data_IF_651281986496
#
_entry.id   IF_651281986496
#
_cell.length_a   1.000
_cell.length_b   1.000
_cell.length_c   1.000
_cell.angle_alpha   90.00
_cell.angle_beta   90.00
_cell.angle_gamma   90.00
#
_symmetry.space_group_name_H-M   'P 1'
#
loop_
_entity.id
_entity.type
_entity.pdbx_description
1 polymer ?
#
# COMPACT_ATOMS: atom_id res chain seq x y z
N UNK A 1 3.41 -11.26 -56.96
CA UNK A 1 2.76 -10.36 -56.05
C UNK A 1 3.08 -10.46 -54.59
N UNK A 2 3.57 -9.96 -53.92
CA UNK A 2 4.17 -10.34 -52.69
C UNK A 2 3.02 -9.44 -51.59
N UNK A 3 2.12 -10.26 -50.88
CA UNK A 3 1.23 -9.89 -49.89
C UNK A 3 1.63 -9.51 -49.02
N UNK A 4 2.04 -8.34 -48.42
CA UNK A 4 2.29 -7.99 -47.12
C UNK A 4 1.88 -8.09 -45.80
N UNK A 5 1.50 -9.03 -44.98
CA UNK A 5 0.48 -8.98 -43.60
C UNK A 5 1.59 -7.98 -43.27
N UNK A 6 0.53 -6.71 -42.68
CA UNK A 6 0.22 -5.86 -41.63
C UNK A 6 0.52 -6.65 -40.37
N UNK A 7 1.37 -7.14 -39.66
CA UNK A 7 1.17 -7.12 -38.23
C UNK A 7 0.09 -6.27 -37.60
N UNK A 8 -1.18 -6.48 -37.21
CA UNK A 8 -1.56 -5.91 -36.70
C UNK A 8 -1.53 -5.67 -34.58
N UNK A 9 -0.70 -4.55 -34.93
CA UNK A 9 -0.93 -4.11 -33.72
C UNK A 9 -1.81 -3.76 -32.42
N UNK A 10 -1.98 -4.87 -31.62
CA UNK A 10 -3.43 -4.44 -30.74
C UNK A 10 -3.12 -3.36 -29.67
N UNK A 11 -4.40 -2.70 -30.13
CA UNK A 11 -4.48 -1.28 -29.58
C UNK A 11 -4.55 -1.47 -28.52
N UNK A 12 -4.02 -1.59 -27.04
CA UNK A 12 -4.01 -1.78 -25.70
C UNK A 12 -4.97 -0.70 -25.28
N UNK A 13 -6.18 -1.06 -25.39
CA UNK A 13 -7.52 -0.02 -24.75
C UNK A 13 -7.39 -0.10 -22.95
N UNK A 14 -7.45 1.55 -22.81
CA UNK A 14 -7.74 1.78 -21.66
C UNK A 14 -8.82 2.38 -21.16
N UNK A 15 -10.13 1.53 -20.66
CA UNK A 15 -11.56 1.87 -20.70
C UNK A 15 -11.23 3.20 -19.55
N UNK A 16 -12.53 4.07 -19.57
CA UNK A 16 -12.39 4.65 -18.45
C UNK A 16 -13.00 4.37 -17.33
N UNK A 17 -13.26 4.43 -15.88
CA UNK A 17 -14.04 4.00 -14.81
C UNK A 17 -14.04 5.89 -14.27
N UNK A 18 -15.38 6.02 -13.80
CA UNK A 18 -15.91 7.03 -13.34
C UNK A 18 -15.73 7.56 -12.07
N UNK A 19 -15.77 6.48 -11.13
CA UNK A 19 -15.27 6.23 -9.59
C UNK A 19 -14.03 5.74 -9.68
N UNK A 20 -13.39 5.90 -8.63
CA UNK A 20 -11.79 4.87 -8.70
C UNK A 20 -12.40 3.90 -7.81
N UNK A 21 -13.17 3.89 -6.76
CA UNK A 21 -14.22 2.79 -5.91
C UNK A 21 -14.72 1.76 -6.65
N UNK A 22 -15.24 2.13 -7.78
CA UNK A 22 -15.88 0.96 -8.56
C UNK A 22 -14.96 -0.32 -8.91
N UNK A 23 -13.63 0.29 -8.73
CA UNK A 23 -12.69 -0.82 -9.04
C UNK A 23 -11.52 -1.14 -7.61
N UNK A 24 -11.29 -0.06 -7.04
CA UNK A 24 -10.81 -0.37 -5.51
C UNK A 24 -11.63 -0.81 -4.81
N UNK A 25 -10.48 -2.03 -4.07
CA UNK A 25 -11.60 -3.19 -2.97
C UNK A 25 -12.00 -1.50 -1.77
N UNK A 26 -12.61 -2.09 -1.06
CA UNK A 26 -13.41 -1.58 0.42
C UNK A 26 -12.16 -1.49 1.23
N UNK A 27 -11.38 -0.75 1.49
CA UNK A 27 -10.28 -0.60 2.96
C UNK A 27 -10.20 -1.90 3.97
N UNK A 28 -9.18 -2.69 3.73
CA UNK A 28 -9.23 -4.03 5.15
C UNK A 28 -9.32 -3.38 6.40
N UNK A 29 -9.19 -2.33 6.57
CA UNK A 29 -8.85 -1.21 8.43
C UNK A 29 -9.65 -0.21 8.37
N UNK A 30 -10.65 -0.36 9.52
CA UNK A 30 -11.95 0.62 10.03
C UNK A 30 -11.55 1.11 11.33
N UNK A 31 -11.52 2.43 10.94
CA UNK A 31 -11.25 3.22 12.34
C UNK A 31 -12.60 2.98 13.32
N UNK A 32 -13.12 2.98 14.54
CA UNK A 32 -13.74 2.54 15.13
C UNK A 32 -14.44 4.13 16.56
N UNK A 33 -15.18 4.76 16.08
CA UNK A 33 -15.61 5.42 16.51
C UNK A 33 -15.68 5.12 18.34
N UNK A 34 -15.88 6.20 19.34
CA UNK A 34 -16.10 6.23 20.92
C UNK A 34 -17.51 5.98 20.86
N UNK A 35 -17.71 4.89 21.61
CA UNK A 35 -18.99 4.94 21.88
C UNK A 35 -19.45 5.58 22.82
N UNK A 36 -21.19 5.94 22.75
CA UNK A 36 -21.73 7.33 23.86
C UNK A 36 -21.83 6.87 24.90
N UNK A 37 -21.28 7.34 25.66
CA UNK A 37 -21.11 6.78 27.29
C UNK A 37 -19.37 6.16 27.76
N UNK A 38 -18.68 5.65 27.08
CA UNK A 38 -17.03 5.17 27.28
C UNK A 38 -16.67 6.09 27.15
N UNK A 39 -16.01 6.17 28.25
CA UNK A 39 -14.37 7.28 28.26
C UNK A 39 -13.59 6.33 27.71
N UNK A 40 -12.97 6.99 26.73
CA UNK A 40 -11.81 6.35 25.62
C UNK A 40 -10.25 7.31 26.37
N UNK A 41 -9.10 6.39 26.47
CA UNK A 41 -8.06 7.30 26.13
C UNK A 41 -7.92 8.66 24.97
N UNK A 42 -7.06 9.67 25.15
CA UNK A 42 -6.87 10.53 24.25
C UNK A 42 -6.08 9.81 22.96
N UNK A 43 -6.23 9.40 21.92
CA UNK A 43 -5.55 8.96 20.86
C UNK A 43 -5.50 7.34 21.28
N UNK A 44 -6.19 6.57 21.47
CA UNK A 44 -6.04 5.16 21.92
C UNK A 44 -5.76 4.48 20.36
N UNK A 45 -5.43 3.63 20.33
CA UNK A 45 -5.38 2.84 18.82
C UNK A 45 -6.85 2.10 18.67
N UNK A 46 -8.02 3.05 17.85
CA UNK A 46 -8.81 2.27 17.69
C UNK A 46 -9.76 1.57 16.31
N UNK A 47 -8.42 0.90 15.80
CA UNK A 47 -8.62 0.37 14.56
C UNK A 47 -8.97 -1.06 14.69
N UNK A 48 -9.74 -1.71 13.63
CA UNK A 48 -10.27 -3.20 13.17
C UNK A 48 -9.53 -3.21 11.64
N UNK A 49 -9.27 -4.59 11.69
CA UNK A 49 -9.47 -5.42 10.51
C UNK A 49 -10.17 -6.06 10.21
N UNK A 50 -10.70 -6.12 8.81
CA UNK A 50 -11.95 -6.95 8.43
C UNK A 50 -10.69 -7.95 7.80
N UNK A 51 -10.90 -9.62 7.75
CA UNK A 51 -10.46 -10.78 7.33
C UNK A 51 -11.50 -11.52 6.83
N UNK A 52 -10.65 -12.35 6.27
CA UNK A 52 -11.88 -13.80 4.83
C UNK A 52 -12.83 -12.68 3.90
N UNK A 53 -12.04 -11.52 3.75
CA UNK A 53 -12.46 -10.78 2.34
C UNK A 53 -12.46 -11.46 1.26
N UNK A 54 -12.58 -11.63 0.08
CA UNK A 54 -12.65 -12.13 -1.22
C UNK A 54 -11.18 -10.98 -1.94
N UNK A 55 -10.28 -11.64 -2.69
CA UNK A 55 -9.70 -10.62 -3.45
C UNK A 55 -10.58 -10.09 -4.64
N UNK A 56 -9.99 -8.68 -5.08
CA UNK A 56 -10.68 -8.51 -6.83
C UNK A 56 -10.14 -9.50 -7.23
N UNK A 57 -11.28 -9.58 -8.59
CA UNK A 57 -10.97 -10.60 -9.98
C UNK A 57 -11.58 -9.53 -10.83
N UNK A 58 -10.87 -9.49 -12.00
CA UNK A 58 -10.94 -9.05 -12.88
C UNK A 58 -10.79 -9.86 -14.38
N UNK A 59 -11.28 -9.34 -15.56
CA UNK A 59 -11.33 -10.24 -16.63
C UNK A 59 -10.18 -10.81 -17.69
N UNK A 60 -9.15 -9.58 -17.29
CA UNK A 60 -7.56 -9.25 -18.12
C UNK A 60 -6.41 -8.72 -17.49
N UNK A 61 -5.69 -9.55 -17.56
CA UNK A 61 -4.38 -9.33 -16.36
C UNK A 61 -3.04 -9.19 -17.39
N UNK A 62 -2.59 -7.91 -17.12
CA UNK A 62 -2.82 -7.21 -16.05
C UNK A 62 -4.01 -6.27 -16.69
N UNK A 63 -4.71 -5.81 -15.26
CA UNK A 63 -6.53 -5.12 -16.19
C UNK A 63 -6.02 -3.30 -15.90
N UNK A 64 -6.53 -2.63 -17.20
CA UNK A 64 -5.89 -1.95 -17.51
C UNK A 64 -7.02 -1.05 -17.77
N UNK A 65 -7.16 0.34 -17.29
CA UNK A 65 -8.31 1.16 -17.19
C UNK A 65 -7.94 3.00 -16.80
N UNK A 66 -8.80 3.68 -17.19
CA UNK A 66 -7.91 5.27 -16.93
C UNK A 66 -8.86 5.52 -15.71
N UNK A 67 -8.62 6.22 -14.68
CA UNK A 67 -9.27 7.18 -13.90
C UNK A 67 -9.17 8.27 -14.01
N UNK A 68 -10.31 9.04 -13.41
CA UNK A 68 -10.68 10.62 -13.34
C UNK A 68 -9.45 11.26 -13.30
N UNK A 69 -9.30 12.57 -13.95
CA UNK A 69 -8.12 13.45 -13.50
C UNK A 69 -6.61 13.37 -14.55
N UNK A 70 -5.99 14.04 -14.39
CA UNK A 70 -4.56 14.33 -14.99
C UNK A 70 -3.41 14.90 -14.11
N UNK A 71 -3.88 14.79 -13.11
CA UNK A 71 -2.55 15.83 -12.28
C UNK A 71 -1.69 14.31 -11.36
N UNK A 72 -0.84 15.00 -10.49
CA UNK A 72 0.20 14.14 -9.80
C UNK A 72 -1.20 13.97 -8.38
N UNK A 73 -1.54 14.93 -7.82
CA UNK A 73 -2.79 14.78 -7.19
C UNK A 73 -3.95 13.66 -7.15
N UNK A 74 -4.53 13.56 -8.12
CA UNK A 74 -5.58 12.85 -8.39
C UNK A 74 -4.67 11.50 -8.70
N UNK A 75 -3.84 11.52 -9.01
CA UNK A 75 -3.02 10.16 -9.02
C UNK A 75 -2.99 9.73 -7.71
N UNK A 76 -2.35 10.53 -6.93
CA UNK A 76 -1.92 9.96 -5.29
C UNK A 76 -3.02 9.84 -4.57
N UNK A 77 -4.59 10.28 -4.87
CA UNK A 77 -5.95 9.84 -4.22
C UNK A 77 -5.96 8.62 -4.39
N UNK A 78 -6.09 7.81 -5.83
CA UNK A 78 -6.09 6.24 -6.63
C UNK A 78 -5.12 6.23 -5.32
N UNK A 79 -3.61 5.97 -5.63
CA UNK A 79 -2.81 5.62 -4.76
C UNK A 79 -3.17 4.99 -3.26
N UNK A 80 -3.33 6.47 -2.52
CA UNK A 80 -4.12 6.23 -1.16
C UNK A 80 -4.77 5.20 -0.80
N UNK A 81 -6.40 5.34 -1.81
CA UNK A 81 -7.59 4.16 -1.88
C UNK A 81 -6.73 2.80 -2.29
N UNK A 82 -5.78 2.69 -2.81
CA UNK A 82 -4.97 1.43 -3.29
C UNK A 82 -4.28 0.81 -1.97
N UNK A 83 -3.68 1.91 -1.23
CA UNK A 83 -3.00 1.55 0.46
C UNK A 83 -4.03 1.73 1.72
N UNK A 84 -5.31 1.70 1.27
CA UNK A 84 -6.03 1.76 2.27
C UNK A 84 -6.55 0.31 2.03
N UNK A 85 -6.49 -0.61 0.94
CA UNK A 85 -6.53 -2.34 0.92
C UNK A 85 -5.69 -2.91 1.49
N UNK A 86 -4.68 -2.85 0.45
CA UNK A 86 -2.88 -3.41 1.12
C UNK A 86 -2.38 -2.82 1.42
N UNK A 87 -1.36 -3.39 2.50
CA UNK A 87 0.28 -2.84 1.93
C UNK A 87 0.81 -2.81 1.09
N UNK A 88 1.47 -2.30 0.04
CA UNK A 88 1.97 -1.71 -0.97
C UNK A 88 3.02 -0.85 -0.67
N UNK A 89 4.23 -1.26 -1.49
CA UNK A 89 5.81 -0.82 -1.26
C UNK A 89 5.95 0.50 -2.67
N UNK A 90 6.06 1.48 -2.62
CA UNK A 90 6.76 2.45 -3.66
C UNK A 90 8.45 1.93 -3.84
N UNK A 91 8.05 1.41 -5.10
CA UNK A 91 9.18 0.85 -6.02
C UNK A 91 9.88 2.27 -6.99
N UNK A 92 8.86 3.05 -7.45
CA UNK A 92 9.92 3.64 -8.08
C UNK A 92 8.81 5.04 -8.77
N UNK A 93 9.41 6.29 -8.07
CA UNK A 93 8.57 7.52 -8.93
C UNK A 93 9.39 7.97 -10.35
N UNK A 94 8.84 8.46 -11.58
CA UNK A 94 9.59 9.37 -11.96
C UNK A 94 8.77 10.46 -12.22
N UNK A 95 9.43 11.50 -11.16
CA UNK A 95 8.21 12.75 -11.03
C UNK A 95 8.51 13.78 -12.25
N UNK A 96 7.31 14.50 -12.62
CA UNK A 96 7.13 15.20 -13.49
C UNK A 96 8.48 16.19 -13.75
N UNK A 97 8.64 16.44 -14.91
CA UNK A 97 10.13 17.08 -15.64
C UNK A 97 9.72 18.23 -16.32
N UNK A 98 9.97 19.34 -15.80
CA UNK A 98 9.70 20.99 -16.62
C UNK A 98 10.02 20.32 -18.20
N UNK A 99 11.55 20.01 -18.28
CA UNK A 99 12.13 19.71 -19.19
C UNK A 99 11.56 18.74 -20.44
N UNK A 100 10.63 17.83 -20.19
CA UNK A 100 9.68 16.62 -20.86
C UNK A 100 8.85 17.94 -21.56
N UNK A 101 8.09 18.85 -20.99
CA UNK A 101 7.49 19.97 -21.30
C UNK A 101 8.01 20.67 -23.09
N UNK A 102 9.21 20.46 -22.91
CA UNK A 102 9.79 21.77 -23.90
C UNK A 102 10.59 20.76 -24.71
N UNK A 103 11.04 19.47 -24.66
CA UNK A 103 11.56 19.37 -25.58
C UNK A 103 10.71 18.49 -27.30
N UNK A 104 11.13 19.23 -28.12
CA UNK A 104 10.01 19.57 -29.33
C UNK A 104 10.96 19.28 -30.22
N UNK A 105 12.11 18.94 -30.55
CA UNK A 105 13.40 18.91 -31.29
C UNK A 105 14.52 17.77 -31.23
N UNK A 106 14.25 16.68 -30.78
CA UNK A 106 14.90 15.70 -30.52
C UNK A 106 14.28 14.44 -31.62
N UNK A 107 15.57 13.66 -32.30
CA UNK A 107 15.37 12.37 -32.86
C UNK A 107 15.05 11.13 -32.11
N UNK A 108 14.77 11.04 -30.72
CA UNK A 108 14.37 10.28 -29.34
C UNK A 108 13.09 9.75 -29.74
N UNK A 109 13.03 8.83 -28.82
CA UNK A 109 11.55 8.34 -28.26
C UNK A 109 10.97 9.39 -27.89
N UNK A 110 9.60 10.16 -28.02
CA UNK A 110 8.96 10.86 -27.35
C UNK A 110 8.32 10.15 -25.97
N UNK A 111 8.45 10.68 -24.62
CA UNK A 111 8.05 10.42 -23.34
C UNK A 111 6.58 10.20 -23.98
N UNK A 112 5.66 8.83 -23.28
CA UNK A 112 4.52 8.37 -23.23
C UNK A 112 4.20 8.92 -22.17
N UNK A 113 4.73 9.21 -20.87
CA UNK A 113 3.88 9.80 -19.68
C UNK A 113 4.57 10.70 -19.32
N UNK A 114 4.49 11.92 -18.48
CA UNK A 114 5.18 12.93 -17.66
C UNK A 114 5.16 12.65 -16.34
N UNK A 115 4.61 11.56 -16.03
CA UNK A 115 5.27 10.89 -14.55
C UNK A 115 4.65 9.07 -14.54
N UNK A 116 4.98 8.59 -14.17
CA UNK A 116 4.63 7.33 -12.99
C UNK A 116 4.80 6.62 -12.19
N UNK A 117 3.75 6.46 -11.15
CA UNK A 117 4.15 5.76 -9.92
C UNK A 117 3.74 4.75 -9.95
N UNK A 118 4.36 3.59 -9.39
CA UNK A 118 5.24 2.03 -9.50
C UNK A 118 4.76 1.65 -7.85
N UNK A 119 4.09 0.42 -7.31
CA UNK A 119 3.74 -0.22 -6.23
C UNK A 119 3.72 -1.41 -6.26
N UNK A 120 4.62 -2.15 -5.77
CA UNK A 120 4.42 -3.63 -5.20
C UNK A 120 3.54 -4.16 -4.28
N UNK A 121 3.36 -5.19 -4.12
CA UNK A 121 3.23 -5.76 -2.80
C UNK A 121 3.91 -6.00 -1.78
N UNK A 122 3.98 -5.32 -0.37
CA UNK A 122 5.08 -5.95 0.57
C UNK A 122 5.30 -7.03 0.46
N UNK A 123 4.68 -8.23 0.59
CA UNK A 123 4.83 -9.68 0.47
C UNK A 123 5.72 -10.25 -0.85
N UNK A 124 6.53 -9.11 -1.68
CA UNK A 124 6.49 -9.49 -2.37
C UNK A 124 8.90 -9.74 -2.40
N UNK A 125 9.04 -10.49 -3.19
CA UNK A 125 10.94 -10.89 -3.15
C UNK A 125 10.61 -12.22 -2.38
N UNK A 126 11.85 -12.68 -2.32
CA UNK A 126 12.24 -14.34 -1.58
C UNK A 126 13.05 -14.27 -0.43
N UNK A 127 12.23 -14.60 0.51
CA UNK A 127 13.17 -14.83 2.33
C UNK A 127 14.41 -15.93 1.90
N UNK A 128 15.86 -15.04 1.38
CA UNK A 128 16.76 -15.96 1.45
C UNK A 128 16.76 -16.63 3.01
N UNK A 129 16.84 -17.56 3.23
CA UNK A 129 17.45 -18.72 4.14
C UNK A 129 18.87 -18.52 4.35
N UNK A 130 19.41 -18.02 5.63
CA UNK A 130 21.00 -18.75 5.92
C UNK A 130 20.91 -19.89 6.42
N UNK A 131 21.46 -20.82 5.88
CA UNK A 131 22.00 -21.79 6.70
C UNK A 131 22.64 -21.42 8.23
N UNK A 132 22.14 -22.27 9.32
CA UNK A 132 22.21 -22.32 10.55
C UNK A 132 22.05 -20.97 11.44
N UNK A 133 21.07 -20.20 10.45
CA UNK A 133 20.05 -18.93 10.93
C UNK A 133 19.18 -19.15 12.60
N UNK A 134 19.54 -18.69 13.52
CA UNK A 134 18.77 -18.80 15.00
C UNK A 134 17.16 -18.32 14.81
N UNK A 135 16.30 -17.71 13.71
CA UNK A 135 15.15 -17.82 12.81
C UNK A 135 14.84 -18.70 11.64
N UNK A 136 15.48 -20.18 11.97
CA UNK A 136 15.18 -21.45 11.22
C UNK A 136 13.16 -21.28 11.05
N UNK A 137 12.53 -20.85 12.55
CA UNK A 137 10.94 -21.54 12.87
C UNK A 137 10.32 -20.10 12.13
N UNK A 138 10.92 -18.86 12.03
CA UNK A 138 10.41 -17.58 11.37
C UNK A 138 9.76 -17.67 10.16
N UNK A 139 8.26 -17.61 10.11
CA UNK A 139 7.74 -17.40 8.91
C UNK A 139 7.79 -15.79 8.33
N UNK A 140 8.10 -15.56 7.11
CA UNK A 140 8.58 -14.82 6.64
C UNK A 140 7.34 -14.24 6.17
N UNK A 141 6.97 -12.83 5.93
CA UNK A 141 5.92 -12.27 5.22
C UNK A 141 6.16 -12.29 3.34
N UNK A 142 7.76 -12.33 3.13
CA UNK A 142 8.30 -12.35 1.66
C UNK A 142 7.75 -13.93 1.00
N UNK A 143 7.12 -13.64 0.01
CA UNK A 143 6.22 -15.35 -0.54
C UNK A 143 6.44 -15.02 -2.15
N UNK A 144 7.46 -13.97 -2.67
CA UNK A 144 7.19 -14.08 -4.40
C UNK A 144 6.44 -13.49 -4.64
N UNK A 145 5.25 -12.47 -3.99
CA UNK A 145 4.28 -12.02 -4.28
C UNK A 145 4.61 -11.16 -5.38
N UNK A 146 4.07 -11.54 -6.87
CA UNK A 146 4.08 -10.48 -8.13
C UNK A 146 3.26 -9.65 -8.16
N UNK A 147 2.30 -9.64 -7.28
CA UNK A 147 1.33 -8.03 -7.51
C UNK A 147 2.14 -6.85 -7.13
N UNK A 148 1.09 -5.79 -7.81
CA UNK A 148 2.10 -4.50 -8.33
C UNK A 148 1.09 -3.64 -9.25
N UNK A 149 0.78 -2.50 -8.26
CA UNK A 149 -0.26 -1.54 -9.79
C UNK A 149 0.91 -0.09 -10.44
N UNK A 150 0.46 -0.05 -11.41
CA UNK A 150 1.18 1.26 -11.30
C UNK A 150 0.60 2.12 -11.91
N UNK A 151 0.24 3.89 -12.02
CA UNK A 151 -0.28 4.92 -12.51
C UNK A 151 0.32 6.37 -13.29
N UNK A 152 0.14 6.19 -14.29
CA UNK A 152 0.99 7.11 -15.01
C UNK A 152 -0.16 8.05 -15.91
N UNK A 153 0.26 9.30 -15.84
CA UNK A 153 0.11 10.15 -17.05
C UNK A 153 -0.08 10.58 -18.10
N UNK A 154 -0.51 9.91 -18.98
CA UNK A 154 -0.48 9.70 -20.31
C UNK A 154 -0.73 10.74 -21.45
N UNK A 155 0.45 11.17 -21.84
CA UNK A 155 0.70 12.33 -22.48
C UNK A 155 -0.31 12.66 -23.11
N UNK A 156 -0.45 11.95 -24.80
CA UNK A 156 -0.83 11.66 -25.83
C UNK A 156 -2.77 12.18 -25.32
N UNK A 157 -3.51 11.67 -24.58
CA UNK A 157 -4.77 11.42 -24.10
C UNK A 157 -5.18 12.29 -22.88
N UNK A 158 -3.87 12.95 -22.23
CA UNK A 158 -4.24 13.38 -20.94
C UNK A 158 -4.61 13.28 -19.52
N UNK A 159 -4.53 11.89 -19.75
CA UNK A 159 -5.12 11.10 -19.08
C UNK A 159 -4.33 9.91 -17.90
N UNK A 160 -4.80 9.75 -16.82
CA UNK A 160 -4.44 9.01 -16.03
C UNK A 160 -4.50 7.52 -16.18
N UNK A 161 -3.63 6.62 -16.54
CA UNK A 161 -3.22 5.04 -17.12
C UNK A 161 -3.09 4.50 -16.08
N UNK A 162 -3.81 3.69 -15.69
CA UNK A 162 -3.49 2.30 -14.62
C UNK A 162 -3.10 1.20 -15.13
N UNK A 163 -1.91 0.64 -14.68
CA UNK A 163 -1.99 -1.03 -15.20
C UNK A 163 -2.06 -1.76 -13.80
N UNK A 164 -2.89 -2.63 -13.52
CA UNK A 164 -2.77 -3.44 -12.26
C UNK A 164 -2.56 -5.10 -12.41
N UNK A 165 -1.80 -5.35 -11.80
CA UNK A 165 -1.79 -6.96 -11.27
C UNK A 165 -2.28 -7.15 -10.13
N UNK A 166 -3.50 -7.68 -10.05
CA UNK A 166 -3.97 -8.06 -9.15
C UNK A 166 -3.68 -9.13 -8.35
N UNK A 167 -3.24 -10.18 -8.81
CA UNK A 167 -3.02 -11.17 -8.35
C UNK A 167 -2.23 -11.99 -7.44
N UNK A 168 -2.82 -11.72 -5.84
CA UNK A 168 -1.82 -12.36 -5.27
C UNK A 168 -1.66 -13.66 -4.62
N UNK A 169 -0.36 -14.17 -4.60
CA UNK A 169 -0.08 -15.63 -4.21
C UNK A 169 -0.08 -15.96 -3.19
N UNK A 170 -0.94 -14.97 -2.34
CA UNK A 170 -0.92 -15.62 -0.86
C UNK A 170 -2.59 -15.01 -0.44
N UNK A 171 -2.98 -14.91 0.64
CA UNK A 171 -3.91 -14.43 1.19
C UNK A 171 -4.03 -13.12 2.05
N UNK A 172 -4.26 -12.21 1.91
CA UNK A 172 -4.03 -10.89 1.93
C UNK A 172 -4.64 -10.48 3.56
N UNK A 173 -6.25 -11.10 3.59
CA UNK A 173 -7.25 -10.83 4.56
C UNK A 173 -7.08 -11.94 5.42
N UNK A 174 -5.94 -12.73 5.72
CA UNK A 174 -5.75 -13.90 6.57
C UNK A 174 -5.57 -13.56 7.83
N UNK A 175 -5.95 -13.75 9.38
CA UNK A 175 -5.35 -13.22 10.06
C UNK A 175 -4.14 -13.98 10.15
N UNK A 176 -3.44 -15.10 10.17
CA UNK A 176 -1.97 -15.08 9.65
C UNK A 176 -1.00 -14.29 8.67
N UNK A 177 -1.74 -13.66 8.05
CA UNK A 177 -1.09 -12.89 6.98
C UNK A 177 -0.57 -11.39 7.78
N UNK A 178 -1.95 -10.49 8.74
CA UNK A 178 -1.85 -10.09 9.74
C UNK A 178 -1.32 -9.92 10.47
N UNK A 179 -0.45 -11.23 11.21
CA UNK A 179 0.43 -11.38 11.87
C UNK A 179 1.86 -11.21 11.47
N UNK A 180 2.15 -11.44 10.39
CA UNK A 180 3.25 -11.76 9.86
C UNK A 180 3.65 -10.52 9.03
N UNK A 181 2.93 -9.79 8.08
CA UNK A 181 3.16 -9.01 8.23
C UNK A 181 3.07 -7.56 8.49
N UNK A 182 4.12 -6.28 8.03
CA UNK A 182 3.82 -5.15 8.72
C UNK A 182 2.13 -4.51 8.73
N UNK A 183 1.91 -4.03 9.90
CA UNK A 183 0.43 -3.21 9.89
C UNK A 183 0.09 -2.60 9.00
N UNK A 184 -1.25 -2.10 8.71
CA UNK A 184 -1.57 -1.23 7.82
C UNK A 184 -0.57 0.26 7.52
N UNK A 185 -0.50 1.30 6.92
CA UNK A 185 0.44 2.42 6.86
C UNK A 185 -0.77 3.00 7.96
N UNK A 186 -1.91 3.42 8.27
CA UNK A 186 -2.70 4.07 9.36
C UNK A 186 -2.03 3.75 10.35
N UNK A 187 -2.04 2.27 10.92
CA UNK A 187 -1.82 1.97 11.94
C UNK A 187 -0.01 1.90 12.30
N UNK A 188 0.58 1.92 10.94
CA UNK A 188 2.39 1.85 10.90
C UNK A 188 2.15 3.03 11.90
N UNK A 189 1.85 3.98 10.94
CA UNK A 189 1.94 5.86 11.37
C UNK A 189 1.35 6.26 12.59
N UNK A 190 0.36 5.67 13.11
CA UNK A 190 -0.32 5.80 14.64
C UNK A 190 0.82 5.49 15.46
N UNK A 191 2.07 4.49 14.93
CA UNK A 191 3.04 4.04 16.39
C UNK A 191 4.08 5.00 16.44
N UNK A 192 4.31 5.46 14.88
CA UNK A 192 5.40 6.37 14.87
C UNK A 192 5.24 7.71 15.93
N UNK A 193 4.13 8.33 15.48
CA UNK A 193 3.36 9.40 16.06
C UNK A 193 3.65 9.38 17.56
N UNK A 194 2.92 8.45 18.13
CA UNK A 194 3.71 7.78 19.41
C UNK A 194 4.89 7.87 20.20
N UNK A 195 5.62 7.20 18.81
CA UNK A 195 7.44 6.90 19.46
C UNK A 195 7.97 8.65 19.35
N UNK A 196 7.51 9.20 18.46
CA UNK A 196 7.97 10.80 18.09
C UNK A 196 7.55 11.74 19.01
N UNK A 197 6.45 11.14 19.74
CA UNK A 197 5.86 11.85 20.85
C UNK A 197 6.44 11.64 22.09
N UNK A 198 7.57 10.53 22.05
CA UNK A 198 8.33 10.17 23.76
C UNK A 198 7.61 9.19 24.54
N UNK A 199 6.27 8.53 23.66
CA UNK A 199 5.80 7.33 24.52
C UNK A 199 6.64 6.36 24.08
N UNK A 200 7.33 5.31 25.48
CA UNK A 200 7.79 4.11 25.53
C UNK A 200 6.74 2.74 25.04
N UNK A 201 7.28 2.21 25.08
CA UNK A 201 6.32 0.68 24.74
C UNK A 201 5.48 0.02 25.47
N UNK A 202 5.11 0.62 27.34
CA UNK A 202 4.15 0.25 28.38
C UNK A 202 3.75 1.22 27.62
N UNK A 203 3.22 3.05 27.47
CA UNK A 203 2.05 4.04 27.35
C UNK A 203 1.68 3.25 25.73
N UNK A 204 2.27 2.89 24.93
CA UNK A 204 1.94 2.41 23.48
C UNK A 204 0.80 1.23 23.75
N UNK A 205 1.36 0.29 24.57
CA UNK A 205 1.10 -1.22 24.54
C UNK A 205 -0.68 -0.30 25.43
N UNK A 206 -0.41 0.25 26.49
CA UNK A 206 -1.68 0.67 27.18
C UNK A 206 -2.56 1.36 26.43
N UNK A 207 -2.28 2.28 25.52
CA UNK A 207 -3.25 2.76 24.47
C UNK A 207 -3.61 2.09 23.27
N UNK A 208 -2.85 0.47 23.18
CA UNK A 208 -4.00 -0.45 22.42
C UNK A 208 -5.23 -1.18 23.24
N UNK A 209 -5.12 -1.70 24.54
CA UNK A 209 -5.59 -1.78 25.34
C UNK A 209 -6.92 -1.12 25.42
N UNK A 210 -8.19 -1.02 24.35
CA UNK A 210 -9.51 -0.24 24.19
C UNK A 210 -10.08 -1.55 24.53
N UNK A 211 -10.69 -2.27 25.19
CA UNK A 211 -12.12 -2.86 25.66
C UNK A 211 -12.89 -2.77 24.50
N UNK A 212 -13.46 -1.51 24.17
CA UNK A 212 -14.69 -1.76 23.61
C UNK A 212 -14.43 -1.67 21.54
N UNK A 213 -13.22 -1.75 21.43
CA UNK A 213 -12.43 -2.14 20.22
C UNK A 213 -11.97 -3.55 20.79
N UNK A 214 -11.64 -3.97 21.46
CA UNK A 214 -11.21 -5.43 21.55
C UNK A 214 -12.45 -6.55 21.48
N UNK A 215 -13.89 -5.93 22.25
CA UNK A 215 -14.96 -6.93 22.54
C UNK A 215 -15.56 -7.07 20.92
N UNK A 216 -15.11 -5.97 19.94
CA UNK A 216 -15.40 -6.68 18.13
C UNK A 216 -14.55 -7.72 17.89
N UNK A 217 -13.60 -7.90 18.44
CA UNK A 217 -13.37 -9.20 17.83
C UNK A 217 -14.17 -10.77 17.75
N UNK A 218 -14.02 -10.58 16.15
CA UNK A 218 -14.42 -12.33 15.58
C UNK A 218 -13.91 -13.22 14.87
N UNK A 219 -14.45 -13.87 14.01
CA UNK A 219 -14.17 -14.74 12.98
C UNK A 219 -13.69 -13.83 12.07
N UNK A 220 -14.11 -13.07 11.59
CA UNK A 220 -14.49 -11.83 10.59
C UNK A 220 -13.52 -10.49 10.76
N UNK A 221 -13.44 -10.40 12.18
CA UNK A 221 -13.01 -8.75 12.32
C UNK A 221 -11.88 -8.83 13.60
N UNK A 222 -10.55 -8.68 13.72
CA UNK A 222 -9.67 -8.66 14.40
C UNK A 222 -9.14 -7.16 14.96
N UNK A 223 -8.80 -7.09 16.19
CA UNK A 223 -8.36 -5.62 16.82
C UNK A 223 -7.05 -5.18 15.75
N UNK A 224 -6.63 -4.25 15.50
CA UNK A 224 -5.24 -3.69 14.62
C UNK A 224 -4.06 -3.71 15.98
N UNK A 225 -4.34 -3.46 17.03
CA UNK A 225 -3.49 -3.75 18.01
C UNK A 225 -2.57 -5.29 17.88
N UNK A 226 -3.07 -6.32 17.24
CA UNK A 226 -2.45 -7.42 17.80
C UNK A 226 -1.74 -7.10 16.41
N UNK A 227 -1.50 -6.53 15.34
CA UNK A 227 -0.27 -6.20 14.42
C UNK A 227 1.23 -5.01 15.38
N UNK A 228 0.36 -4.45 16.41
CA UNK A 228 1.78 -3.93 17.27
C UNK A 228 2.38 -4.71 18.58
N UNK A 229 3.55 -4.61 18.04
CA UNK A 229 4.77 -5.56 18.30
C UNK A 229 5.64 -4.84 19.44
N UNK A 230 6.29 -5.08 20.16
CA UNK A 230 7.51 -4.89 21.41
C UNK A 230 8.63 -4.68 20.74
N UNK A 231 9.09 -5.26 19.04
CA UNK A 231 10.52 -5.38 18.54
C UNK A 231 9.99 -4.51 17.49
N UNK A 232 9.28 -4.54 16.82
CA UNK A 232 8.98 -2.86 16.01
C UNK A 232 8.74 -1.80 16.78
N UNK A 233 8.10 -1.12 18.51
CA UNK A 233 8.18 -0.40 18.88
C UNK A 233 9.78 0.08 19.13
N UNK A 234 10.19 -0.84 19.74
CA UNK A 234 11.78 -0.83 20.22
C UNK A 234 12.61 -0.48 18.99
N UNK A 235 12.11 -1.23 17.68
CA UNK A 235 13.00 -0.76 16.50
C UNK A 235 12.79 1.03 16.02
N UNK A 236 11.67 1.49 15.90
CA UNK A 236 11.37 2.43 16.07
C UNK A 236 11.50 3.56 16.81
N UNK A 237 11.70 3.42 18.39
CA UNK A 237 13.06 4.31 19.14
C UNK A 237 14.11 4.38 18.86
N UNK A 238 14.83 3.04 18.45
CA UNK A 238 16.05 3.21 18.15
C UNK A 238 16.22 3.96 17.15
N UNK A 239 15.40 3.94 16.05
CA UNK A 239 15.54 4.53 14.39
C UNK A 239 15.21 6.17 14.70
N UNK A 240 14.18 6.12 15.17
CA UNK A 240 14.03 7.76 14.96
C UNK A 240 13.90 8.70 15.95
N UNK A 241 14.28 8.27 17.12
CA UNK A 241 14.70 8.76 18.06
C UNK A 241 16.09 9.76 18.30
N UNK A 242 17.01 8.18 18.26
CA UNK A 242 18.32 8.89 17.78
C UNK A 242 18.90 9.44 16.20
N UNK A 243 17.71 9.74 15.43
CA UNK A 243 17.69 10.61 14.36
C UNK A 243 17.37 11.32 14.58
N UNK A 244 16.14 11.64 15.28
CA UNK A 244 16.26 12.91 16.15
C UNK A 244 17.01 13.76 16.98
N UNK A 245 17.77 13.16 17.51
CA UNK A 245 18.89 13.38 18.57
C UNK A 245 20.27 14.17 18.05
N UNK A 246 20.56 13.66 16.33
CA UNK A 246 21.86 14.50 15.81
C UNK A 246 21.65 15.67 15.68
N UNK A 247 22.44 16.34 15.90
CA UNK A 247 22.22 17.94 15.90
C UNK A 247 22.28 18.32 14.50
N UNK A 248 22.24 19.25 13.69
CA UNK A 248 22.40 19.66 11.96
C UNK A 248 23.41 19.65 12.33
N UNK A 249 24.82 19.45 11.94
CA UNK A 249 26.35 20.25 11.79
C UNK A 249 26.32 20.62 10.48
#
# INVERSE_FOLDING_TARGET
>A
MASTSISSCTFVAYPPVQDIYDVVPRPMTEEIPVPEGVTSAPNALRFVRHVGGSSPTFPTHPHLFTIPGNTLEEAQEFVNAMLATTRWNFQRGTPPSEKDLAQTKGRGRRPEAFFKLEYRCSSGGQSKRVSNSRKKNHTSARCGCKARFSVSHHIQTNSLRVAWHWQHNHELTSHQQMLITRPPLVVDNWVKDRVDAGLGWKEIYDLTQTNDVLDLQSSTVKPEASGVTYDRVRYLIRTRRTANSQPDI
#
